data_IF_994301549815
#
_entry.id   IF_994301549815
#
_cell.length_a   1.000
_cell.length_b   1.000
_cell.length_c   1.000
_cell.angle_alpha   90.00
_cell.angle_beta   90.00
_cell.angle_gamma   90.00
#
_symmetry.space_group_name_H-M   'P 1'
#
loop_
_entity.id
_entity.type
_entity.pdbx_description
1 polymer ?
#
# COMPACT_ATOMS: atom_id res chain seq x y z
N UNK A 1 17.28 -14.10 -1.41
CA UNK A 1 16.59 -14.05 -0.72
C UNK A 1 15.86 -15.29 0.29
N UNK A 2 16.52 -15.39 1.28
CA UNK A 2 16.93 -16.51 2.37
C UNK A 2 15.14 -17.15 2.38
N UNK A 3 14.15 -16.33 2.97
CA UNK A 3 12.80 -16.85 3.26
C UNK A 3 12.02 -15.90 2.39
N UNK A 4 11.68 -16.10 1.47
CA UNK A 4 10.40 -15.11 1.04
C UNK A 4 8.42 -14.88 1.92
N UNK A 5 8.60 -16.26 2.27
CA UNK A 5 7.01 -16.65 3.19
C UNK A 5 7.41 -15.36 4.14
N UNK A 6 8.28 -15.42 5.04
CA UNK A 6 8.01 -14.40 6.14
C UNK A 6 8.59 -13.08 5.57
N UNK A 7 8.98 -12.55 4.52
CA UNK A 7 9.37 -11.41 3.81
C UNK A 7 7.60 -10.91 3.56
N UNK A 8 6.56 -12.03 3.18
CA UNK A 8 5.57 -11.53 2.42
C UNK A 8 4.28 -11.41 4.31
N UNK A 9 4.73 -12.39 4.67
CA UNK A 9 4.04 -12.22 5.53
C UNK A 9 4.28 -11.01 7.09
N UNK A 10 5.51 -10.34 6.60
CA UNK A 10 6.12 -9.23 7.07
C UNK A 10 5.07 -7.81 6.47
N UNK A 11 5.39 -8.05 5.24
CA UNK A 11 4.58 -6.81 4.17
C UNK A 11 3.14 -6.89 4.64
N UNK A 12 2.46 -8.48 5.15
CA UNK A 12 1.19 -8.41 5.26
C UNK A 12 0.69 -7.63 6.71
N UNK A 13 1.67 -7.99 7.99
CA UNK A 13 0.98 -7.37 8.76
C UNK A 13 1.82 -5.68 8.68
N UNK A 14 2.42 -5.27 7.97
CA UNK A 14 2.80 -3.66 7.66
C UNK A 14 1.68 -3.23 7.12
N UNK A 15 0.71 -4.12 6.17
CA UNK A 15 -0.38 -3.33 5.43
C UNK A 15 -1.42 -3.00 6.55
N UNK A 16 -1.62 -4.41 7.31
CA UNK A 16 -3.05 -4.44 8.45
C UNK A 16 -2.40 -2.96 9.45
N UNK A 17 -1.26 -2.92 9.39
CA UNK A 17 -1.12 -2.06 10.45
C UNK A 17 -0.64 -0.89 10.21
N UNK A 18 -1.07 -0.45 8.99
CA UNK A 18 -0.80 0.80 7.88
C UNK A 18 -2.27 1.68 8.28
N UNK A 19 -3.24 1.02 8.13
CA UNK A 19 -4.66 0.82 8.63
C UNK A 19 -4.71 1.75 9.47
N UNK A 20 -4.64 1.55 11.11
CA UNK A 20 -4.28 2.06 12.19
C UNK A 20 -3.47 3.50 11.80
N UNK A 21 -2.36 3.36 11.43
CA UNK A 21 -1.24 4.33 11.35
C UNK A 21 -2.04 5.43 10.39
N UNK A 22 -2.26 5.56 9.47
CA UNK A 22 -3.27 6.22 8.33
C UNK A 22 -4.29 6.88 8.59
N UNK A 23 -5.32 6.11 9.32
CA UNK A 23 -6.37 6.13 9.96
C UNK A 23 -6.87 6.60 10.80
N UNK A 24 -5.67 6.20 12.05
CA UNK A 24 -5.71 6.85 13.40
C UNK A 24 -4.98 7.73 13.04
N UNK A 25 -4.08 8.59 12.32
CA UNK A 25 -3.62 10.17 12.01
C UNK A 25 -4.79 11.38 12.11
N UNK A 26 -5.96 10.69 12.23
CA UNK A 26 -7.03 11.88 12.17
C UNK A 26 -7.49 11.67 13.40
N UNK A 27 -7.02 11.37 14.75
CA UNK A 27 -7.56 11.24 15.97
C UNK A 27 -8.71 11.04 15.93
N UNK A 28 -9.99 10.79 15.96
CA UNK A 28 -11.31 10.73 15.74
C UNK A 28 -11.48 9.86 14.68
N UNK A 29 -13.03 8.95 15.12
CA UNK A 29 -13.30 8.18 14.10
C UNK A 29 -14.61 8.74 13.24
N UNK A 30 -13.62 10.14 12.42
CA UNK A 30 -14.76 10.88 11.03
C UNK A 30 -14.46 10.21 10.12
N UNK A 31 -14.98 11.32 8.98
CA UNK A 31 -15.14 10.85 7.73
C UNK A 31 -13.15 10.83 6.95
N UNK A 32 -12.76 12.23 8.05
CA UNK A 32 -11.11 12.09 7.33
C UNK A 32 -10.62 10.76 7.84
N UNK A 33 -10.77 9.89 9.09
CA UNK A 33 -10.08 8.51 9.24
C UNK A 33 -10.50 7.46 8.49
N UNK A 34 -11.79 7.39 8.00
CA UNK A 34 -12.70 6.54 7.06
C UNK A 34 -11.90 7.13 5.41
N UNK A 35 -12.05 8.04 5.41
CA UNK A 35 -11.19 8.44 3.95
C UNK A 35 -9.73 8.04 3.67
N UNK A 36 -8.73 8.40 4.73
CA UNK A 36 -7.40 7.83 5.11
C UNK A 36 -7.20 6.29 5.14
N UNK A 37 -8.37 5.39 5.44
CA UNK A 37 -8.21 4.40 6.21
C UNK A 37 -8.59 3.51 4.36
N UNK A 38 -9.56 4.09 3.35
CA UNK A 38 -9.80 4.03 1.46
C UNK A 38 -8.55 3.75 1.29
N UNK A 39 -8.15 5.35 0.93
CA UNK A 39 -6.98 5.64 0.48
C UNK A 39 -5.91 4.62 0.84
N UNK A 40 -5.56 4.30 2.09
CA UNK A 40 -4.25 3.55 2.47
C UNK A 40 -5.04 2.10 1.41
N UNK A 41 -5.82 1.68 1.54
CA UNK A 41 -5.97 0.50 0.36
C UNK A 41 -5.87 0.69 -0.84
N UNK A 42 -6.63 1.77 -1.54
CA UNK A 42 -6.41 2.09 -2.58
C UNK A 42 -5.25 2.11 -3.54
N UNK A 43 -4.26 2.86 -2.63
CA UNK A 43 -2.86 3.30 -2.89
C UNK A 43 -1.85 2.27 -2.81
N UNK A 44 -2.51 1.32 -1.98
CA UNK A 44 -1.19 0.16 -1.55
C UNK A 44 -1.61 -0.90 -2.85
N UNK A 45 -3.19 -1.23 -2.97
CA UNK A 45 -3.56 -2.41 -4.33
C UNK A 45 -2.90 -1.56 -5.63
N UNK A 46 -3.46 -0.32 -6.02
CA UNK A 46 -2.30 0.23 -7.17
C UNK A 46 -1.09 -0.02 -7.12
N UNK A 47 -0.20 0.16 -5.92
CA UNK A 47 1.43 -0.01 -5.94
C UNK A 47 1.75 -1.59 -6.18
N UNK A 48 0.95 -2.34 -5.64
CA UNK A 48 1.45 -3.59 -6.00
C UNK A 48 1.39 -3.98 -7.48
N UNK A 49 -0.14 -3.19 -7.61
CA UNK A 49 -0.49 -4.20 -9.49
C UNK A 49 0.29 -3.39 -10.44
N UNK A 50 0.99 -1.99 -10.11
CA UNK A 50 1.85 -1.29 -10.94
C UNK A 50 3.04 -1.89 -10.94
N UNK A 51 3.97 -2.14 -9.50
CA UNK A 51 4.83 -2.93 -9.91
C UNK A 51 5.28 -4.23 -10.33
N UNK A 52 4.25 -5.00 -10.09
CA UNK A 52 4.06 -6.38 -10.65
C UNK A 52 4.26 -6.29 -11.70
N UNK A 53 3.23 -5.46 -12.53
CA UNK A 53 3.15 -5.12 -14.11
C UNK A 53 4.61 -4.46 -14.56
N UNK A 54 5.12 -3.63 -13.93
CA UNK A 54 6.31 -3.06 -14.57
C UNK A 54 7.55 -4.80 -14.48
N UNK A 55 7.69 -5.04 -13.16
CA UNK A 55 8.32 -6.11 -13.16
C UNK A 55 8.02 -7.03 -14.25
N UNK A 56 6.66 -7.28 -14.36
CA UNK A 56 6.56 -8.23 -15.78
C UNK A 56 7.33 -7.42 -16.81
N UNK A 57 6.69 -6.40 -17.01
CA UNK A 57 7.18 -6.12 -18.42
C UNK A 57 8.91 -5.85 -18.45
N UNK A 58 9.43 -5.85 -17.48
CA UNK A 58 11.20 -5.73 -17.58
C UNK A 58 12.19 -6.92 -17.51
N UNK A 59 11.12 -8.00 -16.46
CA UNK A 59 11.92 -8.93 -16.20
C UNK A 59 10.90 -10.54 -16.79
N UNK A 60 10.09 -9.93 -17.64
CA UNK A 60 9.25 -11.46 -18.28
C UNK A 60 8.46 -12.15 -17.34
N UNK A 61 8.51 -11.82 -15.45
CA UNK A 61 7.49 -12.44 -14.71
C UNK A 61 7.39 -11.59 -13.52
N UNK A 62 6.14 -11.26 -12.89
CA UNK A 62 6.36 -11.00 -11.38
C UNK A 62 6.76 -12.14 -10.36
N UNK A 63 6.78 -11.49 -9.29
CA UNK A 63 7.67 -12.05 -7.97
C UNK A 63 6.79 -11.74 -6.77
N UNK A 64 7.05 -12.73 -6.33
CA UNK A 64 6.31 -12.32 -4.34
C UNK A 64 7.34 -11.19 -4.03
N UNK A 65 8.43 -11.28 -4.07
CA UNK A 65 9.12 -9.75 -3.36
C UNK A 65 8.65 -8.93 -4.27
N UNK A 66 8.52 -9.10 -5.75
CA UNK A 66 7.78 -7.22 -6.03
C UNK A 66 6.48 -6.95 -6.02
N UNK A 67 5.66 -7.80 -5.40
CA UNK A 67 4.42 -7.54 -4.33
C UNK A 67 4.38 -6.72 -3.39
N UNK A 68 5.55 -7.40 -2.21
CA UNK A 68 5.61 -7.12 -1.18
C UNK A 68 6.36 -5.83 -1.53
N UNK A 69 7.04 -5.37 -2.15
CA UNK A 69 7.66 -3.79 -2.49
C UNK A 69 7.03 -2.80 -2.75
N UNK A 70 6.39 -3.38 -3.98
CA UNK A 70 4.62 -3.18 -4.42
C UNK A 70 4.23 -2.20 -3.17
N UNK A 71 3.28 -2.84 -2.79
CA UNK A 71 2.53 -2.80 -1.08
C UNK A 71 3.27 -1.92 -0.32
N UNK A 72 4.58 -2.26 0.05
CA UNK A 72 5.61 -1.17 0.95
C UNK A 72 5.16 0.22 0.24
N UNK A 73 5.63 0.35 -0.91
CA UNK A 73 6.06 1.35 -1.86
C UNK A 73 4.23 2.46 -1.92
N UNK A 74 3.42 1.43 -1.71
CA UNK A 74 2.08 2.63 -1.96
C UNK A 74 1.94 2.64 -0.42
N UNK A 75 1.67 1.99 0.29
CA UNK A 75 1.92 2.28 1.77
C UNK A 75 2.53 3.44 2.34
N UNK A 76 3.70 3.57 2.00
CA UNK A 76 5.04 4.84 1.51
C UNK A 76 4.10 6.29 1.00
N UNK A 77 4.16 5.65 -0.13
CA UNK A 77 3.54 6.90 -0.86
C UNK A 77 2.20 7.65 -0.48
N UNK A 78 1.47 7.01 -0.33
CA UNK A 78 0.05 7.79 0.49
C UNK A 78 -0.15 8.20 1.60
N UNK A 79 1.22 7.66 2.25
CA UNK A 79 1.27 8.04 4.23
C UNK A 79 0.84 9.80 4.26
N UNK A 80 1.85 10.25 3.54
CA UNK A 80 1.80 11.80 3.57
C UNK A 80 0.28 12.36 2.94
N UNK A 81 -0.68 11.85 2.37
CA UNK A 81 -1.93 12.07 1.45
C UNK A 81 -2.98 11.06 1.95
N UNK A 82 -3.04 10.61 3.11
CA UNK A 82 -4.10 9.48 3.11
C UNK A 82 -5.18 10.39 3.28
N UNK A 83 -5.47 11.19 4.24
CA UNK A 83 -6.52 12.05 4.42
C UNK A 83 -6.77 13.19 3.94
N UNK A 84 -6.45 13.86 2.68
CA UNK A 84 -6.04 14.59 1.65
C UNK A 84 -6.74 14.46 0.40
N UNK A 85 -6.36 13.14 -0.30
CA UNK A 85 -6.55 13.18 -1.73
C UNK A 85 -8.34 12.45 -1.73
N UNK A 86 -8.87 12.63 -2.83
CA UNK A 86 -9.47 11.64 -2.98
C UNK A 86 -9.44 9.95 -3.59
N UNK A 87 -10.19 8.74 -3.36
CA UNK A 87 -9.79 7.89 -4.14
C UNK A 87 -8.97 7.56 -4.92
N UNK A 88 -9.46 8.51 -6.31
CA UNK A 88 -9.00 8.26 -7.75
C UNK A 88 -7.44 8.97 -7.28
N UNK A 89 -7.09 9.73 -6.72
CA UNK A 89 -5.97 10.38 -6.35
C UNK A 89 -4.60 9.23 -5.86
N UNK A 90 -5.26 8.83 -4.66
CA UNK A 90 -4.93 7.64 -3.73
C UNK A 90 -4.84 6.27 -5.28
N UNK A 91 -5.13 6.18 -6.11
CA UNK A 91 -4.79 5.09 -6.92
C UNK A 91 -3.68 5.60 -8.11
N UNK A 92 -3.63 6.95 -7.89
CA UNK A 92 -2.18 7.18 -9.26
C UNK A 92 -1.29 7.33 -8.23
N UNK A 93 -1.24 7.41 -6.89
CA UNK A 93 -0.33 7.59 -5.93
C UNK A 93 0.38 6.36 -5.53
#
# INVERSE_FOLDING_TARGET
PHNLPMTFVGAALLWVGWFGFNAGSALAANENATLAFFNTMIATAGAVLSWLFTEWAIKGKPSMLGAASGAIAGLVGITPAAGLVGPVGALII
#
